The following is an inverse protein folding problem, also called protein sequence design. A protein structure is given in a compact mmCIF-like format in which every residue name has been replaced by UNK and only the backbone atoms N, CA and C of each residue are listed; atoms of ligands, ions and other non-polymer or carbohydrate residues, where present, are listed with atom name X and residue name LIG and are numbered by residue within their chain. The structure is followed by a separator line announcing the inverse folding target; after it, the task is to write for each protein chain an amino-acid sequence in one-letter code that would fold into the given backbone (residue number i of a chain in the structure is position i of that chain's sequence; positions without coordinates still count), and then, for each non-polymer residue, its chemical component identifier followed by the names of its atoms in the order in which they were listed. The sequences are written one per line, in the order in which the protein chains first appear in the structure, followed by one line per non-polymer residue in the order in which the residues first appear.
data_IF_022627417213
#
_entry.id   IF_022627417213
#
_cell.length_a   1.000
_cell.length_b   1.000
_cell.length_c   1.000
_cell.angle_alpha   90.00
_cell.angle_beta   90.00
_cell.angle_gamma   90.00
#
_symmetry.space_group_name_H-M   'P 1'
#
loop_
_entity.id
_entity.type
_entity.pdbx_description
1 polymer ?
#
# COMPACT_ATOMS: atom_id res chain seq x y z
N UNK A 1 3.46 8.12 13.71
CA UNK A 1 3.91 6.40 13.49
C UNK A 1 2.48 6.33 12.85
N UNK A 2 1.99 5.90 11.22
CA UNK A 2 1.01 5.72 10.89
C UNK A 2 0.53 3.86 11.09
N UNK A 3 0.22 3.64 12.55
CA UNK A 3 -0.38 1.92 12.61
C UNK A 3 -0.85 1.41 11.69
N UNK A 4 -1.34 1.61 10.33
CA UNK A 4 -1.90 0.80 9.56
C UNK A 4 -1.12 0.37 8.29
N UNK A 5 0.36 1.26 7.96
CA UNK A 5 0.98 1.10 6.92
C UNK A 5 1.78 -0.32 6.58
N UNK A 6 1.31 -0.83 5.55
CA UNK A 6 2.32 -2.50 4.97
C UNK A 6 3.67 -2.01 4.33
N UNK A 7 5.15 -1.92 5.35
CA UNK A 7 5.95 -1.34 4.23
C UNK A 7 6.56 -2.43 4.04
N UNK A 8 7.22 -2.46 2.57
CA UNK A 8 8.28 -3.28 2.21
C UNK A 8 9.82 -2.34 1.45
N UNK A 9 10.49 -2.67 2.49
CA UNK A 9 11.41 -2.36 1.94
C UNK A 9 13.08 -3.91 2.16
N UNK A 10 14.00 -3.56 1.30
CA UNK A 10 14.81 -4.33 1.55
C UNK A 10 15.34 -4.38 2.82
N UNK A 11 15.51 -5.11 3.47
CA UNK A 11 16.19 -5.56 4.40
C UNK A 11 15.84 -5.36 5.91
N UNK A 12 14.62 -5.46 6.28
CA UNK A 12 13.53 -5.31 7.29
C UNK A 12 13.16 -6.74 7.76
N UNK A 13 13.72 -8.05 7.92
CA UNK A 13 13.23 -8.79 8.53
C UNK A 13 13.29 -8.80 10.21
N UNK A 14 12.57 -8.67 10.92
CA UNK A 14 11.84 -8.53 11.79
C UNK A 14 12.76 -9.27 13.49
N UNK A 15 14.08 -8.32 13.53
CA UNK A 15 14.78 -8.79 14.40
C UNK A 15 15.85 -7.65 14.51
N UNK A 16 15.50 -6.65 15.78
CA UNK A 16 16.25 -6.18 16.30
C UNK A 16 18.12 -6.16 16.09
N UNK A 17 18.64 -5.58 15.54
CA UNK A 17 20.26 -5.96 15.62
C UNK A 17 20.73 -3.93 14.27
N UNK A 18 21.72 -3.46 15.30
CA UNK A 18 21.62 -1.95 15.01
C UNK A 18 22.87 -2.22 13.58
N UNK A 19 23.04 -2.71 12.97
CA UNK A 19 23.63 -2.72 11.93
C UNK A 19 23.55 -3.60 10.53
N UNK A 20 22.04 -2.95 9.81
CA UNK A 20 21.55 -3.43 8.75
C UNK A 20 21.01 -1.98 7.54
N UNK A 21 21.38 -0.89 8.56
CA UNK A 21 20.76 0.44 7.99
C UNK A 21 21.58 0.88 6.60
N UNK A 22 22.08 -0.16 5.74
CA UNK A 22 22.31 0.40 4.63
C UNK A 22 21.84 -0.61 3.22
N UNK A 23 21.26 -0.47 2.66
CA UNK A 23 20.29 -0.09 1.53
C UNK A 23 19.19 0.61 1.33
N UNK A 24 18.40 1.54 1.95
CA UNK A 24 17.59 2.36 1.74
C UNK A 24 17.23 2.40 0.16
N UNK A 25 16.47 2.58 -0.68
CA UNK A 25 16.29 2.76 -1.87
C UNK A 25 16.01 4.45 -2.04
N UNK A 26 16.98 4.73 -3.08
CA UNK A 26 16.84 6.15 -3.12
C UNK A 26 15.20 6.38 -3.45
N UNK A 27 14.51 5.63 -3.93
CA UNK A 27 13.12 6.14 -4.13
C UNK A 27 12.22 5.26 -3.64
N UNK A 28 11.02 5.71 -3.60
CA UNK A 28 9.68 5.47 -3.23
C UNK A 28 8.31 4.97 -3.55
N UNK A 29 7.89 4.41 -3.49
CA UNK A 29 6.24 4.26 -4.13
C UNK A 29 5.19 3.99 -3.19
N UNK A 30 3.89 4.42 -3.24
CA UNK A 30 2.85 4.73 -2.23
C UNK A 30 1.98 3.69 -3.27
N UNK A 31 1.56 2.98 -2.80
CA UNK A 31 0.33 1.93 -3.80
C UNK A 31 -0.74 1.91 -2.80
N UNK A 32 -2.23 2.61 -3.89
CA UNK A 32 -3.38 2.75 -3.31
C UNK A 32 -3.81 1.61 -3.17
N UNK A 33 -4.96 1.14 -2.81
CA UNK A 33 -5.22 -0.04 -2.76
C UNK A 33 -6.87 0.06 -3.45
N UNK A 34 -7.45 -1.41 -4.10
CA UNK A 34 -9.13 -0.70 -4.50
C UNK A 34 -10.10 -1.16 -3.18
N UNK A 35 -11.22 -1.38 -3.59
CA UNK A 35 -12.28 -1.41 -2.41
C UNK A 35 -12.25 -2.25 -1.73
N UNK A 36 -11.54 -3.52 -2.08
CA UNK A 36 -11.18 -4.58 -1.83
C UNK A 36 -10.11 -4.74 -0.35
N UNK A 37 -9.74 -3.73 -0.31
CA UNK A 37 -8.66 -3.78 1.02
C UNK A 37 -6.70 -4.13 0.46
N UNK A 38 -6.09 -4.02 1.20
CA UNK A 38 -4.78 -5.02 0.59
C UNK A 38 -5.03 -6.34 0.75
N UNK A 39 -5.07 -6.51 -0.52
CA UNK A 39 -5.71 -7.99 -1.08
C UNK A 39 -3.60 -9.21 -1.70
N UNK A 40 -3.99 -10.00 -1.89
CA UNK A 40 -3.42 -10.77 -2.45
C UNK A 40 -2.52 -9.82 -3.51
N UNK A 41 -3.40 -8.98 -4.61
CA UNK A 41 -3.14 -8.69 -5.90
C UNK A 41 -2.18 -7.24 -5.66
N UNK A 42 -2.53 -6.63 -4.85
CA UNK A 42 -1.53 -5.44 -3.56
C UNK A 42 -0.87 -5.85 -3.26
N UNK A 43 -0.29 -6.87 -2.49
CA UNK A 43 0.92 -7.69 -2.29
C UNK A 43 1.69 -7.75 -3.29
N UNK A 44 1.43 -8.36 -4.37
CA UNK A 44 1.66 -9.02 -5.29
C UNK A 44 2.88 -7.74 -6.18
N UNK A 45 2.10 -6.79 -6.13
CA UNK A 45 2.25 -5.35 -7.31
C UNK A 45 3.20 -4.71 -6.66
N UNK A 46 3.17 -4.81 -4.52
CA UNK A 46 3.99 -3.86 -3.73
C UNK A 46 5.34 -4.71 -4.17
N UNK A 47 5.42 -6.53 -3.83
CA UNK A 47 7.09 -6.84 -4.47
C UNK A 47 7.36 -6.64 -5.77
N UNK A 48 6.98 -6.65 -6.99
CA UNK A 48 7.16 -6.31 -8.53
C UNK A 48 7.71 -4.93 -8.22
N UNK A 49 7.08 -4.08 -7.50
CA UNK A 49 7.64 -2.85 -7.32
C UNK A 49 9.08 -2.54 -6.77
N UNK A 50 9.23 -3.13 -5.34
CA UNK A 50 9.84 -3.70 -4.64
C UNK A 50 11.56 -4.61 -4.97
N UNK A 51 11.25 -5.44 -5.92
CA UNK A 51 12.30 -5.86 -6.86
C UNK A 51 12.81 -5.18 -7.88
N UNK A 52 11.98 -3.87 -8.55
CA UNK A 52 12.67 -2.82 -9.26
C UNK A 52 13.58 -2.04 -8.58
N UNK A 53 13.72 -1.68 -7.25
CA UNK A 53 14.22 -0.77 -6.04
C UNK A 53 13.37 0.34 -5.89
N UNK A 54 12.58 0.04 -5.36
CA UNK A 54 11.51 1.14 -4.65
C UNK A 54 11.75 0.79 -3.08
N UNK A 55 11.27 1.76 -2.29
CA UNK A 55 10.48 1.56 -1.23
C UNK A 55 8.99 1.30 -0.91
N UNK A 56 8.43 0.49 -0.45
CA UNK A 56 6.81 0.76 -0.85
C UNK A 56 6.30 0.85 0.47
N UNK A 57 5.18 1.82 0.25
CA UNK A 57 4.48 1.83 1.37
C UNK A 57 2.75 1.80 0.77
N UNK A 58 1.80 0.69 1.71
CA UNK A 58 0.84 0.38 1.08
C UNK A 58 -0.13 1.24 2.66
N UNK A 59 -0.93 2.04 2.90
CA UNK A 59 -1.77 2.76 3.98
C UNK A 59 -2.89 1.81 3.03
N UNK A 60 -3.52 1.54 4.63
CA UNK A 60 -4.92 1.43 4.62
C UNK A 60 -5.52 2.65 4.30
N UNK A 61 -6.79 2.20 3.43
CA UNK A 61 -7.30 3.68 3.12
C UNK A 61 -8.53 3.72 3.59
N UNK A 62 -9.27 2.53 4.51
CA UNK A 62 -10.20 2.22 5.36
C UNK A 62 -9.63 1.34 6.51
N UNK A 63 -10.89 0.99 7.46
CA UNK A 63 -10.18 0.34 8.41
C UNK A 63 -10.55 -0.99 8.01
N UNK A 64 -9.63 -1.99 8.00
CA UNK A 64 -9.88 -3.35 8.20
C UNK A 64 -8.44 -4.41 8.94
N UNK A 65 -9.56 -5.72 8.78
CA UNK A 65 -8.53 -6.74 9.47
C UNK A 65 -8.32 -7.78 8.54
N UNK A 66 -9.46 -7.94 7.26
CA UNK A 66 -9.33 -8.55 6.54
C UNK A 66 -9.79 -8.07 5.18
N UNK A 67 -9.15 -8.95 3.97
CA UNK A 67 -9.44 -7.96 2.72
C UNK A 67 -10.84 -8.90 1.77
N UNK A 68 -11.71 -8.28 1.25
CA UNK A 68 -12.80 -8.12 0.81
C UNK A 68 -12.38 -9.54 -0.11
N UNK A 69 -13.14 -10.77 -1.01
CA UNK A 69 -12.85 -11.17 -2.01
C UNK A 69 -13.96 -10.27 -3.33
N UNK A 70 -12.88 -10.61 -4.15
CA UNK A 70 -13.90 -10.21 -5.36
C UNK A 70 -15.24 -10.62 -5.25
N UNK A 71 -15.76 -11.80 -4.99
CA UNK A 71 -16.78 -12.34 -5.60
C UNK A 71 -18.09 -11.05 -4.07
N UNK A 72 -17.16 -10.32 -3.18
CA UNK A 72 -18.15 -9.67 -2.11
C UNK A 72 -18.19 -8.21 -2.48
N UNK A 73 -18.08 -8.38 -4.39
CA UNK A 73 -18.12 -6.49 -4.77
C UNK A 73 -18.94 -5.48 -3.78
N UNK A 74 -20.51 -6.25 -3.84
CA UNK A 74 -21.25 -5.17 -3.39
C UNK A 74 -21.19 -5.07 -1.89
N UNK A 75 -20.57 -5.60 -0.74
CA UNK A 75 -20.33 -5.61 0.29
C UNK A 75 -19.04 -4.54 0.41
N UNK A 76 -17.65 -5.04 0.11
CA UNK A 76 -16.60 -3.83 -0.41
C UNK A 76 -17.01 -2.45 -0.77
N UNK A 77 -18.30 -2.48 -1.63
CA UNK A 77 -18.94 -1.08 -2.36
C UNK A 77 -20.08 -0.20 -1.08
N UNK A 78 -20.59 -1.31 -0.49
CA UNK A 78 -20.94 -0.60 0.66
C UNK A 78 -20.32 -0.19 1.90
N UNK A 79 -19.36 -1.22 1.82
CA UNK A 79 -18.51 -0.83 2.83
C UNK A 79 -17.27 0.30 2.93
N UNK A 80 -16.99 0.63 1.59
CA UNK A 80 -16.46 2.14 1.39
C UNK A 80 -17.32 3.47 0.77
N UNK A 81 -18.69 3.31 0.85
CA UNK A 81 -19.48 4.04 1.03
C UNK A 81 -20.25 4.50 1.48
N UNK A 82 -20.44 3.66 3.03
CA UNK A 82 -20.96 3.82 3.50
C UNK A 82 -19.89 4.15 5.11
N UNK A 83 -18.97 3.43 4.96
CA UNK A 83 -18.15 3.34 6.41
C UNK A 83 -16.91 4.49 6.15
N UNK A 84 -16.63 5.03 5.05
CA UNK A 84 -14.94 5.38 4.84
C UNK A 84 -14.73 6.44 3.73
N UNK A 85 -15.40 6.34 2.67
CA UNK A 85 -15.00 6.80 1.32
C UNK A 85 -13.52 6.90 1.09
N UNK A 86 -12.84 7.95 1.09
CA UNK A 86 -11.12 8.03 0.94
C UNK A 86 -10.86 8.94 1.24
N UNK A 87 -10.70 8.86 2.98
CA UNK A 87 -9.42 10.28 2.88
C UNK A 87 -8.29 10.61 2.88
N UNK A 88 -8.34 11.61 2.01
CA UNK A 88 -6.80 12.10 1.64
C UNK A 88 -6.23 12.49 2.75
N UNK A 89 -5.97 12.41 3.98
CA UNK A 89 -5.36 12.94 4.75
C UNK A 89 -4.17 12.32 4.88
N UNK A 90 -5.13 10.64 4.98
CA UNK A 90 -3.78 9.70 5.38
C UNK A 90 -2.42 9.22 3.86
N UNK A 91 -2.99 10.11 2.84
CA UNK A 91 -1.89 9.81 1.81
C UNK A 91 -1.23 10.78 1.71
N UNK A 92 -2.12 12.06 2.07
CA UNK A 92 -1.32 13.17 1.95
C UNK A 92 -0.25 13.92 3.12
N UNK A 93 -0.49 13.04 4.10
CA UNK A 93 0.35 13.16 5.35
C UNK A 93 1.61 12.15 5.11
N UNK A 94 1.05 10.59 4.50
CA UNK A 94 2.19 10.04 4.17
C UNK A 94 3.37 10.59 2.87
N UNK A 95 2.75 11.54 2.22
CA UNK A 95 3.63 11.77 0.72
C UNK A 95 4.40 13.09 1.57
N UNK A 96 3.92 14.22 2.49
CA UNK A 96 4.99 15.17 3.15
C UNK A 96 5.47 14.20 4.35
N UNK A 97 5.85 13.36 4.87
CA UNK A 97 7.10 12.66 5.63
C UNK A 97 7.47 11.88 4.76
N UNK A 98 7.63 11.58 3.25
CA UNK A 98 8.64 10.89 2.64
C UNK A 98 8.95 11.56 1.20
N UNK A 99 8.51 12.77 1.29
CA UNK A 99 9.19 13.30 0.07
C UNK A 99 10.85 14.48 0.61
N UNK A 100 10.29 14.28 2.24
CA UNK A 100 11.92 15.03 2.58
C UNK A 100 12.89 13.65 2.68
N UNK A 101 12.74 12.23 2.53
CA UNK A 101 13.27 11.65 2.58
C UNK A 101 14.06 10.17 1.24
N UNK A 102 12.73 10.72 0.35
CA UNK A 102 13.56 10.28 -1.00
C UNK A 102 13.73 11.09 -2.18
N UNK A 103 14.17 10.74 -2.94
CA UNK A 103 14.85 11.38 -4.32
C UNK A 103 14.13 11.53 -5.31
N UNK A 104 12.97 10.36 -5.39
CA UNK A 104 11.68 9.79 -6.37
C UNK A 104 10.89 9.70 -5.46
N UNK A 105 9.52 9.80 -5.71
CA UNK A 105 8.69 9.33 -5.25
C UNK A 105 7.41 9.43 -5.85
N UNK A 106 6.55 8.36 -6.17
CA UNK A 106 5.68 8.23 -7.01
C UNK A 106 3.87 7.40 -5.86
N UNK A 107 3.03 8.01 -6.91
CA UNK A 107 1.17 7.26 -6.36
C UNK A 107 0.92 6.45 -7.35
N UNK A 108 0.71 5.25 -7.40
CA UNK A 108 0.44 4.32 -8.13
C UNK A 108 -1.42 3.84 -7.45
N UNK A 109 -2.23 3.79 -8.49
CA UNK A 109 -3.48 3.35 -8.11
C UNK A 109 -3.64 2.18 -8.71
N UNK A 110 -3.89 1.41 -8.11
CA UNK A 110 -4.35 0.10 -8.96
C UNK A 110 -5.71 -0.17 -8.89
N UNK A 111 -6.42 -0.10 -10.31
CA UNK A 111 -7.87 -0.58 -10.37
C UNK A 111 -8.23 -1.95 -10.81
N UNK A 112 -8.82 -2.89 -10.20
CA UNK A 112 -9.50 -4.01 -10.90
C UNK A 112 -9.49 -4.10 -12.10
N UNK A 113 -8.43 -4.71 -13.12
CA UNK A 113 -8.85 -5.04 -14.61
C UNK A 113 -9.80 -6.78 -13.80
N UNK A 114 -11.26 -6.13 -13.92
CA UNK A 114 -12.22 -7.17 -14.08
C UNK A 114 -12.28 -7.76 -15.48
N UNK A 115 -11.28 -8.92 -15.90
CA UNK A 115 -11.55 -10.39 -16.79
C UNK A 115 -12.80 -10.71 -16.45
N UNK A 116 -13.51 -10.33 -17.19
CA UNK A 116 -14.85 -11.12 -17.60
C UNK A 116 -14.82 -12.37 -17.87
N UNK A 117 -14.26 -13.29 -16.92
CA UNK A 117 -14.37 -14.99 -17.55
C UNK A 117 -15.68 -15.38 -18.02
N UNK A 118 -16.57 -14.73 -19.25
CA UNK A 118 -17.42 -15.27 -19.82
C UNK A 118 -16.85 -16.90 -20.40
#
# INVERSE_FOLDING_TARGET
MIKDTVFFAPGVSGGSNASSLSSRHRRAAIILHEIYGINAHIQRAGHEWMTRGFDIYIPALFPHHTPFRYEQQEEAYRHFSANVGFDPAVVTTLLHDLRTQYETLIVVGIASAQRSHG
#
